data_IF_290521898077
#
_entry.id   IF_290521898077
#
_cell.length_a   1.000
_cell.length_b   1.000
_cell.length_c   1.000
_cell.angle_alpha   90.00
_cell.angle_beta   90.00
_cell.angle_gamma   90.00
#
_symmetry.space_group_name_H-M   'P 1'
#
loop_
_entity.id
_entity.type
_entity.pdbx_description
1 polymer ?
#
# COMPACT_ATOMS: atom_id res chain seq x y z
N UNK A 1 -20.50 3.11 -4.18
CA UNK A 1 -19.18 3.30 -5.84
C UNK A 1 -19.73 3.71 -7.09
N UNK A 2 -19.62 5.05 -7.36
CA UNK A 2 -19.78 5.55 -8.43
C UNK A 2 -18.61 5.60 -9.61
N UNK A 3 -18.45 4.56 -10.91
CA UNK A 3 -17.45 4.74 -11.58
C UNK A 3 -18.13 5.13 -12.99
N UNK A 4 -16.68 6.35 -13.20
CA UNK A 4 -16.71 7.42 -14.45
C UNK A 4 -15.37 7.51 -14.94
N UNK A 5 -15.59 7.84 -16.41
CA UNK A 5 -14.74 8.25 -17.31
C UNK A 5 -13.70 8.93 -16.46
N UNK A 6 -13.68 10.06 -15.93
CA UNK A 6 -13.35 10.79 -15.28
C UNK A 6 -12.54 10.32 -14.48
N UNK A 7 -13.27 9.25 -13.26
CA UNK A 7 -12.29 9.09 -12.64
C UNK A 7 -11.26 7.91 -12.59
N UNK A 8 -11.82 6.66 -13.97
CA UNK A 8 -10.34 6.21 -14.63
C UNK A 8 -9.25 6.66 -14.98
N UNK A 9 -9.61 8.18 -15.16
CA UNK A 9 -8.02 9.07 -16.16
C UNK A 9 -7.82 10.15 -15.28
N UNK A 10 -7.52 9.80 -14.10
CA UNK A 10 -7.03 10.95 -13.16
C UNK A 10 -5.61 10.99 -12.61
N UNK A 11 -5.25 11.92 -12.25
CA UNK A 11 -4.01 12.47 -11.70
C UNK A 11 -3.15 11.49 -10.36
N UNK A 12 -4.08 10.53 -9.45
CA UNK A 12 -4.21 9.80 -9.17
C UNK A 12 -3.06 8.26 -9.66
N UNK A 13 -3.65 7.76 -10.56
CA UNK A 13 -3.23 6.95 -11.40
C UNK A 13 -1.42 7.39 -12.26
N UNK A 14 -1.40 8.10 -12.39
CA UNK A 14 -0.44 8.72 -13.27
C UNK A 14 0.64 9.06 -12.26
N UNK A 15 0.43 9.39 -11.05
CA UNK A 15 1.21 9.65 -9.54
C UNK A 15 1.87 8.29 -9.45
N UNK A 16 0.76 7.16 -9.15
CA UNK A 16 1.04 6.11 -8.55
C UNK A 16 2.00 5.44 -9.68
N UNK A 17 2.02 5.37 -10.74
CA UNK A 17 2.69 5.02 -12.04
C UNK A 17 4.09 5.48 -12.07
N UNK A 18 3.97 6.82 -12.08
CA UNK A 18 5.61 7.58 -11.85
C UNK A 18 6.42 6.94 -10.13
N UNK A 19 5.41 6.85 -9.31
CA UNK A 19 6.10 6.26 -8.11
C UNK A 19 6.36 4.92 -8.03
N UNK A 20 5.53 4.10 -8.04
CA UNK A 20 6.06 2.90 -8.14
C UNK A 20 6.63 2.07 -9.42
N UNK A 21 6.58 2.65 -10.27
CA UNK A 21 7.45 1.97 -11.81
C UNK A 21 6.84 0.96 -12.32
N UNK A 22 5.57 0.75 -12.04
CA UNK A 22 4.57 -0.68 -12.04
C UNK A 22 3.40 -0.48 -13.68
N UNK A 23 3.87 -1.26 -14.42
CA UNK A 23 2.26 -1.43 -15.32
C UNK A 23 0.98 -1.71 -14.60
N UNK A 24 0.18 -1.07 -13.76
CA UNK A 24 -1.44 -1.79 -13.19
C UNK A 24 -2.23 -2.57 -14.39
N UNK A 25 -1.95 -1.80 -15.37
CA UNK A 25 -2.57 -2.61 -16.38
C UNK A 25 -2.16 -4.07 -17.18
N UNK A 26 -0.88 -4.33 -16.75
CA UNK A 26 -0.86 -5.64 -16.89
C UNK A 26 -1.54 -6.41 -16.00
N UNK A 27 -2.28 -6.08 -14.64
CA UNK A 27 -3.13 -6.84 -13.95
C UNK A 27 -4.38 -7.34 -14.52
N UNK A 28 -4.58 -8.49 -14.93
CA UNK A 28 -5.73 -9.29 -15.43
C UNK A 28 -6.58 -10.08 -14.46
N UNK A 29 -6.42 -9.69 -13.22
CA UNK A 29 -6.68 -9.72 -11.81
C UNK A 29 -7.38 -12.07 -11.42
N UNK A 30 -5.83 -12.61 -11.57
CA UNK A 30 -6.14 -13.68 -11.21
C UNK A 30 -6.46 -14.16 -9.70
N UNK A 31 -6.16 -13.10 -8.82
CA UNK A 31 -6.15 -13.89 -7.41
C UNK A 31 -4.81 -14.35 -7.02
N UNK A 32 -3.73 -14.52 -7.36
CA UNK A 32 -2.92 -15.13 -6.99
C UNK A 32 -2.18 -14.49 -6.06
N UNK A 33 -1.90 -13.41 -6.04
CA UNK A 33 -1.40 -12.12 -5.25
C UNK A 33 -1.84 -12.29 -3.78
N UNK A 34 -3.39 -12.35 -3.43
CA UNK A 34 -4.39 -12.09 -2.31
C UNK A 34 -4.44 -13.58 -1.79
N UNK A 35 -4.22 -14.81 -2.41
CA UNK A 35 -4.91 -15.95 -2.32
C UNK A 35 -2.97 -16.35 -1.17
N UNK A 36 -1.72 -15.81 -1.96
CA UNK A 36 -0.42 -16.06 -1.32
C UNK A 36 -0.40 -15.29 0.40
N UNK A 37 -0.97 -13.71 -0.10
CA UNK A 37 -0.80 -12.99 1.26
C UNK A 37 -0.68 -13.48 2.65
N UNK A 38 0.42 -13.52 3.68
CA UNK A 38 0.32 -14.23 4.75
C UNK A 38 -0.68 -13.25 5.59
N UNK A 39 -0.71 -12.46 5.69
CA UNK A 39 -1.30 -10.81 6.47
C UNK A 39 -3.29 -10.97 5.86
N UNK A 40 -3.08 -11.30 4.76
CA UNK A 40 -4.85 -11.55 4.06
C UNK A 40 -5.85 -11.45 5.57
N UNK A 41 -5.87 -11.83 6.14
CA UNK A 41 -6.62 -12.13 7.35
C UNK A 41 -6.77 -10.70 8.41
N UNK A 42 -5.73 -10.02 8.19
CA UNK A 42 -6.03 -8.56 9.21
C UNK A 42 -6.28 -7.59 7.93
N UNK A 43 -6.32 -7.98 6.68
CA UNK A 43 -5.92 -6.44 5.57
C UNK A 43 -7.92 -6.03 5.69
N UNK A 44 -8.46 -5.52 4.90
CA UNK A 44 -9.71 -5.20 4.93
C UNK A 44 -9.97 -4.99 3.61
N UNK A 45 -9.25 -4.77 2.19
CA UNK A 45 -9.44 -5.26 0.88
C UNK A 45 -7.79 -5.63 0.49
N UNK A 46 -8.19 -7.33 0.13
CA UNK A 46 -7.18 -8.16 -0.51
C UNK A 46 -6.26 -7.34 -1.17
N UNK A 47 -5.02 -7.92 -1.73
CA UNK A 47 -4.17 -7.14 -2.60
C UNK A 47 -4.56 -7.30 -3.83
N UNK A 48 -5.37 -8.07 -4.45
CA UNK A 48 -6.24 -8.06 -5.73
C UNK A 48 -7.20 -6.89 -5.97
N UNK A 49 -7.85 -6.60 -5.08
CA UNK A 49 -8.84 -5.75 -4.87
C UNK A 49 -8.10 -4.54 -4.93
N UNK A 50 -7.59 -4.02 -4.07
CA UNK A 50 -6.60 -2.90 -4.23
C UNK A 50 -6.37 -2.78 -5.53
N UNK A 51 -5.55 -3.59 -6.50
CA UNK A 51 -5.53 -3.36 -7.68
C UNK A 51 -6.74 -3.03 -8.73
N UNK A 52 -7.81 -3.93 -7.95
CA UNK A 52 -9.44 -3.60 -9.38
C UNK A 52 -9.56 -1.99 -9.02
N UNK A 53 -9.58 -1.66 -7.39
CA UNK A 53 -9.83 -0.53 -7.19
C UNK A 53 -9.31 0.94 -8.03
N UNK A 54 -7.75 0.82 -7.81
CA UNK A 54 -6.78 1.45 -8.44
C UNK A 54 -7.01 1.63 -9.69
N UNK A 55 -7.81 0.38 -10.95
CA UNK A 55 -7.76 0.57 -12.17
C UNK A 55 -9.10 1.07 -12.49
N UNK A 56 -10.10 1.01 -11.01
CA UNK A 56 -11.55 1.81 -11.36
C UNK A 56 -10.91 3.41 -10.79
N UNK A 57 -10.52 3.87 -10.82
CA UNK A 57 -9.91 5.44 -10.42
C UNK A 57 -10.41 5.76 -8.64
N UNK A 58 -10.74 4.72 -7.47
CA UNK A 58 -10.98 4.71 -6.45
C UNK A 58 -9.79 5.25 -5.56
N UNK A 59 -9.82 5.99 -5.75
CA UNK A 59 -8.62 6.93 -5.01
C UNK A 59 -8.74 6.93 -3.56
N UNK A 60 -10.15 7.39 -3.06
CA UNK A 60 -10.09 7.34 -1.79
C UNK A 60 -10.51 5.92 -0.68
N UNK A 61 -11.14 4.86 -1.67
CA UNK A 61 -10.93 4.09 -1.03
C UNK A 61 -9.86 3.30 -0.93
N UNK A 62 -8.98 3.24 -1.70
CA UNK A 62 -7.69 2.92 -1.65
C UNK A 62 -6.52 3.18 -0.59
N UNK A 63 -6.74 4.37 -0.49
CA UNK A 63 -5.74 5.47 0.43
C UNK A 63 -6.25 5.73 1.85
N UNK A 64 -7.70 5.38 2.36
CA UNK A 64 -8.17 5.17 3.50
C UNK A 64 -8.40 3.19 3.83
N UNK A 65 -7.56 2.62 3.22
CA UNK A 65 -7.48 1.11 3.23
C UNK A 65 -6.54 1.11 4.47
N UNK A 66 -6.83 0.30 5.26
CA UNK A 66 -5.79 -0.29 6.24
C UNK A 66 -4.86 -1.51 5.63
N UNK A 67 -5.20 -2.01 4.43
CA UNK A 67 -4.64 -3.05 3.60
C UNK A 67 -2.95 -2.60 3.16
N UNK A 68 -2.67 -1.28 2.64
CA UNK A 68 -1.37 -0.70 2.30
C UNK A 68 -0.43 -0.46 3.60
N UNK A 69 -1.04 -0.31 4.72
CA UNK A 69 -0.15 -0.55 6.20
C UNK A 69 -0.31 -1.45 6.91
N UNK A 70 -1.24 -2.88 6.31
CA UNK A 70 -0.48 -4.11 6.96
C UNK A 70 0.55 -4.66 5.88
N UNK A 71 0.46 -4.21 4.74
CA UNK A 71 1.26 -5.05 3.72
C UNK A 71 2.60 -4.70 4.49
N UNK A 72 3.39 -6.26 4.54
CA UNK A 72 4.59 -6.56 5.39
C UNK A 72 5.95 -6.48 4.25
N UNK A 73 5.51 -5.79 2.90
CA UNK A 73 6.80 -6.20 1.89
C UNK A 73 7.16 -7.32 1.92
N UNK A 74 7.10 -8.19 1.61
CA UNK A 74 7.32 -9.64 2.57
C UNK A 74 7.91 -10.28 0.83
N UNK A 75 7.11 -9.73 -0.48
CA UNK A 75 7.46 -10.03 -1.73
C UNK A 75 6.74 -11.16 -2.05
N UNK A 76 5.93 -12.07 -1.25
CA UNK A 76 5.22 -13.14 -1.69
C UNK A 76 4.20 -12.80 -2.82
N UNK A 77 3.31 -11.76 -3.07
CA UNK A 77 2.32 -11.18 -4.19
C UNK A 77 3.80 -11.31 -5.69
N UNK A 78 4.77 -10.82 -5.51
CA UNK A 78 5.40 -10.51 -6.66
C UNK A 78 6.29 -11.87 -7.02
N UNK A 79 6.33 -12.71 -6.12
CA UNK A 79 7.40 -14.17 -6.97
C UNK A 79 5.90 -14.74 -7.76
N UNK A 80 4.84 -14.70 -7.04
CA UNK A 80 3.83 -15.55 -7.86
C UNK A 80 2.90 -14.91 -9.01
N UNK A 81 3.32 -13.64 -9.17
CA UNK A 81 2.43 -12.96 -10.33
C UNK A 81 2.81 -13.26 -11.69
N UNK A 82 1.70 -13.91 -12.27
CA UNK A 82 2.46 -14.44 -13.86
C UNK A 82 2.68 -13.35 -14.52
N UNK A 83 1.96 -12.02 -14.51
CA UNK A 83 2.42 -10.93 -15.36
C UNK A 83 3.64 -10.13 -14.76
N UNK A 84 4.72 -10.26 -13.87
CA UNK A 84 5.64 -9.77 -13.52
C UNK A 84 5.17 -8.31 -12.91
N UNK A 85 3.67 -8.07 -11.79
CA UNK A 85 3.87 -6.65 -11.68
C UNK A 85 3.93 -7.24 -10.01
N UNK A 86 4.72 -5.91 -10.19
CA UNK A 86 5.25 -5.72 -8.81
C UNK A 86 4.20 -4.87 -7.25
N UNK A 87 3.53 -6.13 -6.48
CA UNK A 87 2.39 -5.14 -6.17
C UNK A 87 2.67 -4.89 -4.69
N UNK A 88 4.46 -4.89 -4.43
CA UNK A 88 4.90 -4.45 -3.32
C UNK A 88 5.12 -2.80 -3.49
N UNK A 89 6.24 -2.40 -4.77
CA UNK A 89 6.04 -1.16 -5.24
C UNK A 89 5.12 -0.54 -5.17
N UNK A 90 3.74 -1.02 -5.49
CA UNK A 90 2.03 0.24 -5.40
C UNK A 90 2.30 0.00 -4.33
N UNK A 91 2.30 -1.21 -3.28
CA UNK A 91 1.84 -0.33 -1.99
C UNK A 91 2.98 0.36 -1.46
N UNK A 92 3.97 0.26 -2.05
CA UNK A 92 5.02 1.44 -1.14
C UNK A 92 4.73 2.74 -1.89
N UNK A 93 3.92 2.68 -2.96
CA UNK A 93 3.70 4.01 -3.73
C UNK A 93 2.66 4.69 -3.00
N UNK A 94 1.45 3.98 -2.56
CA UNK A 94 0.10 4.60 -2.49
C UNK A 94 0.43 5.10 -0.47
N UNK A 95 1.17 4.20 0.19
CA UNK A 95 1.83 4.24 1.08
C UNK A 95 2.26 6.28 0.76
N UNK A 96 3.77 6.01 0.30
CA UNK A 96 3.71 7.85 0.02
C UNK A 96 3.35 8.80 -0.68
N UNK A 97 2.51 8.27 -1.31
CA UNK A 97 0.78 9.32 -1.70
C UNK A 97 0.24 10.04 -0.17
N UNK A 98 -0.28 8.98 0.47
CA UNK A 98 -0.69 9.54 1.66
C UNK A 98 0.32 10.21 3.08
N UNK A 99 2.04 9.97 2.95
CA UNK A 99 2.45 10.57 4.02
C UNK A 99 3.53 12.01 3.47
N UNK A 100 3.25 11.69 2.04
CA UNK A 100 3.58 13.10 1.55
C UNK A 100 2.81 14.51 1.78
N UNK A 101 1.57 13.80 2.33
CA UNK A 101 0.37 15.16 2.82
C UNK A 101 0.93 15.43 3.88
N UNK A 102 2.31 15.07 4.70
CA UNK A 102 2.58 15.61 5.85
C UNK A 102 1.24 14.77 7.16
N UNK A 103 1.02 13.58 6.94
CA UNK A 103 0.32 12.66 7.76
C UNK A 103 0.96 11.42 8.54
N UNK A 104 1.56 11.93 10.15
CA UNK A 104 2.25 10.77 10.44
C UNK A 104 1.25 9.85 11.09
N UNK A 105 1.24 8.33 11.05
CA UNK A 105 0.51 7.69 11.84
C UNK A 105 1.35 7.08 13.03
N UNK A 106 2.30 7.51 13.20
CA UNK A 106 3.49 7.57 14.67
C UNK A 106 4.25 8.75 14.52
N UNK A 107 4.10 9.35 15.85
CA UNK A 107 4.50 11.07 16.23
C UNK A 107 5.30 10.81 16.98
N UNK A 108 6.66 10.60 16.90
CA UNK A 108 8.16 10.21 17.76
C UNK A 108 8.03 11.32 18.72
N UNK A 109 7.78 12.28 19.14
CA UNK A 109 7.82 13.31 20.34
C UNK A 109 6.97 12.95 21.62
N UNK A 110 5.53 12.02 20.59
CA UNK A 110 4.56 11.25 21.49
C UNK A 110 4.79 10.41 22.19
N UNK A 111 5.89 10.37 21.75
CA UNK A 111 6.10 8.56 22.72
C UNK A 111 7.17 8.19 23.68
N UNK A 112 6.05 8.29 24.86
CA UNK A 112 6.89 7.94 26.19
C UNK A 112 8.40 7.52 26.01
N UNK A 113 9.57 8.57 26.71
CA UNK A 113 10.65 7.94 26.81
C UNK A 113 10.62 6.34 27.04
N UNK A 114 10.28 5.62 28.43
CA UNK A 114 10.08 4.41 28.86
C UNK A 114 9.38 3.42 28.16
N UNK A 115 8.71 3.93 27.32
CA UNK A 115 7.76 3.19 26.49
C UNK A 115 9.26 2.28 24.86
N UNK A 116 9.92 4.32 24.80
CA UNK A 116 11.41 3.46 23.62
C UNK A 116 12.14 2.74 24.18
N UNK A 117 12.67 2.97 25.24
CA UNK A 117 13.15 1.80 25.89
C UNK A 117 13.28 0.24 25.80
N UNK A 118 11.90 -0.41 25.55
CA UNK A 118 10.96 -1.95 25.86
C UNK A 118 10.95 -1.84 24.68
N UNK A 119 11.53 -0.95 23.52
CA UNK A 119 11.24 -2.07 21.98
C UNK A 119 12.86 -1.79 21.55
N UNK A 120 13.20 -3.32 20.40
CA UNK A 120 14.45 -2.88 19.87
C UNK A 120 14.50 -1.90 19.00
N UNK A 121 15.86 -1.60 18.74
CA UNK A 121 15.95 -0.44 17.74
C UNK A 121 15.64 -0.94 16.92
N UNK A 122 15.67 -1.95 15.99
CA UNK A 122 15.16 -2.22 14.83
C UNK A 122 13.51 -2.38 14.92
N UNK A 123 12.68 -2.16 15.70
CA UNK A 123 11.34 -2.42 15.44
C UNK A 123 10.91 -0.80 15.85
N UNK A 124 11.70 -0.15 16.40
CA UNK A 124 11.39 1.69 15.97
C UNK A 124 11.78 2.49 14.76
N UNK A 125 12.58 1.55 14.29
CA UNK A 125 13.11 2.01 12.63
C UNK A 125 12.16 1.43 11.42
N UNK A 126 12.12 0.45 12.09
CA UNK A 126 10.71 -0.58 10.91
C UNK A 126 9.82 0.25 10.89
N UNK A 127 9.03 0.61 12.35
CA UNK A 127 7.79 1.32 12.39
C UNK A 127 7.95 2.73 11.99
N UNK A 128 8.75 3.74 12.42
CA UNK A 128 9.29 5.09 11.76
C UNK A 128 9.28 5.04 10.12
N UNK A 129 10.30 4.70 9.33
CA UNK A 129 10.28 4.01 7.87
C UNK A 129 8.85 3.59 7.45
N UNK A 130 7.89 3.33 8.34
CA UNK A 130 6.83 2.69 7.31
C UNK A 130 5.49 3.68 7.54
N UNK A 131 5.74 4.50 9.05
CA UNK A 131 4.37 5.14 9.15
C UNK A 131 4.25 6.71 9.20
N UNK A 132 6.18 7.08 8.65
CA UNK A 132 5.89 8.58 8.88
C UNK A 132 6.80 9.62 7.66
N UNK A 133 6.31 10.53 7.42
CA UNK A 133 6.85 11.59 6.45
C UNK A 133 8.16 12.13 6.33
#
# INVERSE_FOLDING_TARGET
>A
MKISIKNVKNKFLDKLRELSGENIYACYQCGKCSAGCPSLSEMDISPSEIIHLIKLGQEEEVLNSKTIWICASCFTCVTRCPKGVDLTKIMEALRQITLRKNVDHVNLSSIPKKALSQFPQIALISSFRKFTA
#
